data_IF_927118175189
#
_entry.id   IF_927118175189
#
_cell.length_a   1.000
_cell.length_b   1.000
_cell.length_c   1.000
_cell.angle_alpha   90.00
_cell.angle_beta   90.00
_cell.angle_gamma   90.00
#
_symmetry.space_group_name_H-M   'P 1'
#
loop_
_entity.id
_entity.type
_entity.pdbx_description
1 polymer ?
#
# COMPACT_ATOMS: atom_id res chain seq x y z
N UNK A 1 -25.69 2.52 -6.12
CA UNK A 1 -24.51 2.14 -6.26
C UNK A 1 -23.32 2.89 -6.00
N UNK A 2 -21.86 2.72 -5.45
CA UNK A 2 -20.87 3.22 -4.71
C UNK A 2 -19.52 2.50 -5.57
N UNK A 3 -18.47 3.60 -5.64
CA UNK A 3 -17.40 3.06 -6.04
C UNK A 3 -16.74 2.97 -4.27
N UNK A 4 -15.51 2.01 -3.80
CA UNK A 4 -14.99 2.46 -2.55
C UNK A 4 -13.93 2.09 -3.03
N UNK A 5 -12.48 3.25 -2.86
CA UNK A 5 -11.05 2.63 -2.47
C UNK A 5 -10.43 2.79 -1.21
N UNK A 6 -9.73 2.13 -1.84
CA UNK A 6 -8.55 1.12 0.12
C UNK A 6 -7.50 1.43 -0.63
N UNK A 7 -6.62 2.25 0.50
CA UNK A 7 -5.18 2.96 0.86
C UNK A 7 -4.69 1.95 1.58
N UNK A 8 -3.82 1.01 1.18
CA UNK A 8 -2.99 0.31 2.07
C UNK A 8 -1.31 1.27 2.05
N UNK A 9 -0.98 2.18 3.38
CA UNK A 9 0.33 2.33 3.33
C UNK A 9 1.37 0.92 3.69
N UNK A 10 2.53 1.76 3.14
CA UNK A 10 3.65 0.73 3.23
C UNK A 10 4.57 0.13 4.51
N UNK A 11 5.19 -0.37 4.49
CA UNK A 11 5.84 -0.58 5.58
C UNK A 11 6.53 0.16 6.58
N UNK A 12 6.24 0.95 7.61
CA UNK A 12 6.11 1.38 8.47
C UNK A 12 5.72 2.62 8.52
N UNK A 13 5.16 2.85 7.47
CA UNK A 13 4.27 3.97 6.80
C UNK A 13 2.51 3.70 7.68
N UNK A 14 2.22 5.35 7.94
CA UNK A 14 1.02 5.49 8.85
C UNK A 14 -0.45 6.31 8.05
N UNK A 15 -1.08 6.59 9.07
CA UNK A 15 -2.11 7.80 8.13
C UNK A 15 -1.21 9.11 8.49
N UNK A 16 -0.78 9.41 9.49
CA UNK A 16 -0.18 10.88 9.12
C UNK A 16 1.42 11.01 8.60
N UNK A 17 1.83 10.42 7.73
CA UNK A 17 2.72 10.15 6.99
C UNK A 17 2.25 11.65 5.56
N UNK A 18 1.33 11.82 5.63
CA UNK A 18 1.34 12.90 4.57
C UNK A 18 2.12 14.13 4.63
N UNK A 19 2.84 14.24 5.62
CA UNK A 19 4.15 15.44 6.54
C UNK A 19 5.06 15.05 6.41
N UNK A 20 5.36 13.37 6.33
CA UNK A 20 6.99 13.15 6.47
C UNK A 20 8.03 13.81 6.02
N UNK A 21 9.29 14.36 6.41
CA UNK A 21 10.49 14.47 5.98
C UNK A 21 11.19 14.50 4.70
N UNK A 22 11.62 12.60 4.86
CA UNK A 22 11.86 12.21 3.62
C UNK A 22 11.30 12.35 2.69
N UNK A 23 9.94 12.79 2.07
CA UNK A 23 9.22 12.78 1.24
C UNK A 23 8.61 14.43 0.77
N UNK A 24 8.87 14.64 -0.57
CA UNK A 24 9.00 15.94 -0.84
C UNK A 24 7.43 16.62 -0.71
N UNK A 25 6.62 15.65 -0.76
CA UNK A 25 4.72 15.91 -0.92
C UNK A 25 4.33 15.28 -0.19
N UNK A 26 4.80 14.68 1.68
CA UNK A 26 4.09 13.04 2.18
C UNK A 26 4.57 12.34 1.50
N UNK A 27 4.11 10.67 2.22
CA UNK A 27 4.32 9.73 1.61
C UNK A 27 3.36 9.26 0.68
N UNK A 28 3.10 8.78 -0.50
CA UNK A 28 1.99 9.07 -1.45
C UNK A 28 1.14 8.55 -0.87
N UNK A 29 1.17 7.09 -0.59
CA UNK A 29 -0.30 6.59 -0.24
C UNK A 29 -1.33 7.28 0.88
N UNK A 30 -0.14 7.56 1.74
CA UNK A 30 -0.99 8.44 3.04
C UNK A 30 -1.53 9.79 2.38
N UNK A 31 -0.83 10.44 1.61
CA UNK A 31 -1.20 11.65 0.95
C UNK A 31 -2.39 11.41 0.13
N UNK A 32 -2.53 10.95 -0.50
CA UNK A 32 -3.79 10.12 -1.56
C UNK A 32 -5.19 9.61 -0.63
N UNK A 33 -4.85 9.36 0.49
CA UNK A 33 -5.76 9.21 1.59
C UNK A 33 -6.46 10.14 2.30
N UNK A 34 -5.77 11.12 2.61
CA UNK A 34 -5.47 12.45 2.66
C UNK A 34 -6.84 13.27 1.55
N UNK A 35 -6.02 12.99 0.93
CA UNK A 35 -6.47 13.89 -0.63
C UNK A 35 -8.17 13.31 -1.15
N UNK A 36 -8.45 11.94 -0.81
CA UNK A 36 -9.83 11.23 -0.33
C UNK A 36 -10.96 12.51 0.17
N UNK A 37 -11.99 12.63 -0.92
CA UNK A 37 -13.56 13.10 -0.20
C UNK A 37 -13.88 11.84 -0.22
N UNK A 38 -15.06 12.24 0.74
CA UNK A 38 -16.18 11.52 0.71
C UNK A 38 -16.10 11.02 2.36
N UNK A 39 -16.93 9.71 3.23
CA UNK A 39 -16.97 9.48 4.56
C UNK A 39 -15.97 8.78 4.25
N UNK A 40 -15.20 8.69 5.72
CA UNK A 40 -13.85 7.92 5.90
C UNK A 40 -15.20 5.92 6.43
N UNK A 41 -14.43 5.34 5.94
CA UNK A 41 -15.03 3.61 5.56
C UNK A 41 -16.16 3.71 5.07
N UNK A 42 -16.52 4.82 4.45
CA UNK A 42 -17.43 4.36 3.09
C UNK A 42 -17.44 4.40 1.78
N UNK A 43 -16.97 5.85 1.46
CA UNK A 43 -16.51 6.25 0.29
C UNK A 43 -14.55 5.56 -0.10
N UNK A 44 -13.78 5.70 0.91
CA UNK A 44 -12.58 5.21 1.33
C UNK A 44 -11.96 4.62 2.60
N UNK A 45 -10.92 4.23 2.55
CA UNK A 45 -10.71 3.91 3.83
C UNK A 45 -8.95 3.57 3.46
N UNK A 46 -8.51 4.30 4.87
CA UNK A 46 -7.12 4.09 4.74
C UNK A 46 -6.36 2.92 5.86
N UNK A 47 -5.90 2.52 5.30
CA UNK A 47 -5.16 1.03 6.30
C UNK A 47 -3.54 1.37 6.98
N UNK A 48 -3.25 1.71 7.89
CA UNK A 48 -1.74 1.70 8.46
C UNK A 48 -0.90 0.26 7.96
N UNK A 49 0.20 0.36 7.26
CA UNK A 49 1.30 -0.47 7.42
C UNK A 49 1.80 -0.84 8.13
N UNK A 50 1.91 -2.03 7.97
CA UNK A 50 3.26 -3.12 9.02
C UNK A 50 4.15 -2.74 10.12
N UNK A 51 3.71 -2.65 11.09
CA UNK A 51 5.04 -2.14 12.02
C UNK A 51 5.45 -0.45 12.00
N UNK A 52 4.06 0.37 11.22
CA UNK A 52 4.16 1.77 11.60
C UNK A 52 3.59 2.47 13.03
N UNK A 53 2.77 1.38 14.57
CA UNK A 53 2.66 1.60 15.26
C UNK A 53 0.87 1.89 15.09
N UNK A 54 0.35 1.92 14.29
CA UNK A 54 -0.79 1.63 13.64
C UNK A 54 -1.84 3.00 14.54
N UNK A 55 -1.45 3.82 14.04
CA UNK A 55 -2.68 5.42 14.59
C UNK A 55 -3.89 4.85 14.37
N UNK A 56 -4.12 4.27 13.58
CA UNK A 56 -5.58 4.00 13.11
C UNK A 56 -6.02 2.72 14.02
N UNK A 57 -5.77 1.82 15.13
CA UNK A 57 -6.12 0.79 15.78
C UNK A 57 -7.35 0.93 16.51
N UNK A 58 -7.89 1.93 16.98
CA UNK A 58 -8.86 2.18 17.44
C UNK A 58 -10.14 2.27 16.40
N UNK A 59 -9.88 2.41 15.45
CA UNK A 59 -11.26 2.51 13.90
C UNK A 59 -11.16 1.27 13.51
N UNK A 60 -10.38 0.21 13.93
CA UNK A 60 -10.41 -1.28 13.44
C UNK A 60 -11.86 -2.24 14.06
N UNK A 61 -12.16 -2.78 12.53
CA UNK A 61 -13.52 -3.39 12.81
C UNK A 61 -12.93 -4.97 12.96
N UNK A 62 -12.61 -5.11 13.75
CA UNK A 62 -12.04 -7.09 14.20
C UNK A 62 -10.89 -6.81 15.34
N UNK A 63 -11.14 -7.93 15.76
CA UNK A 63 -9.75 -7.99 16.73
C UNK A 63 -8.51 -7.63 15.97
N UNK A 64 -7.63 -7.19 16.55
CA UNK A 64 -6.44 -6.58 16.47
C UNK A 64 -5.64 -6.99 16.71
N UNK A 65 -3.94 -7.64 15.77
CA UNK A 65 -2.88 -8.26 16.42
C UNK A 65 -1.95 -7.00 16.89
N UNK A 66 -1.60 -5.86 18.14
CA UNK A 66 -0.89 -5.15 17.88
C UNK A 66 0.26 -5.46 17.21
N UNK A 67 1.08 -4.26 16.74
CA UNK A 67 1.83 -4.50 15.77
C UNK A 67 3.31 -4.01 16.82
N UNK A 68 3.51 -3.62 17.62
CA UNK A 68 4.68 -2.62 18.80
C UNK A 68 6.03 -3.55 18.58
N UNK A 69 6.89 -2.53 18.08
CA UNK A 69 8.02 -3.31 17.68
C UNK A 69 8.68 -4.13 16.43
N UNK A 70 10.13 -4.23 16.51
CA UNK A 70 10.92 -4.48 14.87
C UNK A 70 10.58 -5.92 14.78
N UNK A 71 10.49 -6.66 15.97
CA UNK A 71 10.43 -8.33 15.06
C UNK A 71 8.78 -8.25 14.56
N UNK A 72 7.73 -7.51 15.27
CA UNK A 72 6.56 -7.65 14.66
C UNK A 72 6.38 -7.09 13.21
N UNK A 73 6.78 -6.26 12.72
CA UNK A 73 7.45 -5.34 11.59
C UNK A 73 8.57 -6.61 10.63
N UNK A 74 9.02 -7.25 11.14
CA UNK A 74 10.13 -8.32 10.11
C UNK A 74 9.05 -9.66 10.48
N UNK A 75 8.24 -10.12 10.62
CA UNK A 75 6.94 -11.11 10.90
C UNK A 75 6.22 -11.15 9.88
N UNK A 76 5.62 -9.76 9.77
CA UNK A 76 4.32 -9.15 8.66
C UNK A 76 3.22 -9.49 9.58
N UNK A 77 3.42 -9.26 11.18
CA UNK A 77 2.18 -9.65 11.73
C UNK A 77 1.59 -8.32 11.33
N UNK A 78 0.57 -8.67 11.26
CA UNK A 78 -1.19 -7.87 10.99
C UNK A 78 -1.80 -7.65 9.57
N UNK A 79 -1.01 -7.97 8.70
CA UNK A 79 -2.31 -8.19 7.28
C UNK A 79 -3.39 -8.90 7.41
N UNK A 80 -3.14 -9.52 8.31
CA UNK A 80 -4.81 -10.81 8.28
C UNK A 80 -5.65 -9.32 9.08
N UNK A 81 -5.36 -8.93 10.19
CA UNK A 81 -5.78 -7.82 10.83
C UNK A 81 -6.44 -6.99 10.17
N UNK A 82 -6.07 -6.27 9.64
CA UNK A 82 -5.64 -5.50 8.61
C UNK A 82 -6.67 -5.69 7.18
N UNK A 83 -6.67 -6.99 6.82
CA UNK A 83 -7.74 -7.70 5.85
C UNK A 83 -8.79 -8.05 6.24
N UNK A 84 -9.34 -8.77 7.65
CA UNK A 84 -10.36 -8.89 8.15
C UNK A 84 -11.13 -7.75 8.71
N UNK A 85 -10.28 -6.41 9.00
CA UNK A 85 -11.18 -4.94 8.78
C UNK A 85 -11.06 -4.58 7.66
N UNK A 86 -10.43 -4.57 6.40
CA UNK A 86 -11.29 -3.80 5.33
C UNK A 86 -12.70 -4.88 4.83
N UNK A 87 -12.74 -6.27 4.63
CA UNK A 87 -13.61 -7.27 4.83
C UNK A 87 -14.68 -6.87 5.49
N UNK A 88 -15.26 -6.35 6.59
CA UNK A 88 -15.91 -6.08 7.46
C UNK A 88 -16.67 -5.04 6.78
N UNK A 89 -15.95 -3.97 6.67
CA UNK A 89 -16.39 -2.32 5.86
C UNK A 89 -16.93 -2.85 4.67
N UNK A 90 -16.05 -3.71 4.16
CA UNK A 90 -16.82 -4.23 2.62
C UNK A 90 -18.09 -4.60 2.75
N UNK A 91 -18.26 -5.64 3.49
CA UNK A 91 -19.33 -6.26 3.99
C UNK A 91 -20.98 -6.00 4.36
N UNK A 92 -20.46 -4.85 4.80
CA UNK A 92 -21.71 -3.65 6.29
C UNK A 92 -21.91 -4.39 7.37
N UNK A 93 -21.21 -5.96 7.56
CA UNK A 93 -21.87 -6.98 8.61
C UNK A 93 -20.82 -7.82 9.18
N UNK A 94 -21.03 -7.53 10.65
CA UNK A 94 -19.89 -8.68 11.20
C UNK A 94 -20.71 -9.04 12.21
N UNK A 95 -20.48 -10.41 12.87
CA UNK A 95 -20.63 -10.66 14.49
C UNK A 95 -19.51 -9.79 15.30
N UNK A 96 -19.57 -8.71 15.93
CA UNK A 96 -18.71 -8.66 16.89
C UNK A 96 -17.99 -9.40 17.84
N UNK A 97 -17.20 -10.03 17.62
CA UNK A 97 -16.31 -10.67 18.55
C UNK A 97 -15.02 -10.36 19.41
N UNK A 98 -14.66 -9.06 19.65
CA UNK A 98 -13.81 -8.44 20.30
C UNK A 98 -13.94 -7.90 21.41
N UNK A 99 -12.51 -8.63 21.70
CA UNK A 99 -12.07 -8.04 23.24
C UNK A 99 -12.11 -7.02 23.72
N UNK A 100 -12.78 -5.92 24.22
CA UNK A 100 -12.84 -4.11 24.17
C UNK A 100 -12.13 -4.36 25.31
N UNK A 101 -11.97 -4.83 26.53
CA UNK A 101 -11.20 -4.15 27.64
C UNK A 101 -9.66 -4.76 27.30
N UNK A 102 -9.47 -5.87 26.60
CA UNK A 102 -8.12 -6.14 26.12
C UNK A 102 -7.75 -4.58 24.92
N UNK A 103 -8.52 -4.48 24.27
CA UNK A 103 -7.91 -3.28 23.52
C UNK A 103 -7.58 -2.16 23.89
N UNK A 104 -9.00 -2.02 24.83
CA UNK A 104 -8.74 -0.36 25.68
C UNK A 104 -7.27 -0.74 26.59
N UNK A 105 -6.91 -1.75 27.51
CA UNK A 105 -5.52 -1.96 28.00
C UNK A 105 -4.50 -1.81 26.76
N UNK A 106 -4.50 -2.21 25.38
CA UNK A 106 -3.45 -2.08 24.48
C UNK A 106 -2.98 -0.67 24.57
N UNK A 107 -4.49 -0.07 24.06
CA UNK A 107 -4.22 1.48 24.15
C UNK A 107 -3.36 2.57 25.57
N UNK A 108 -4.45 2.05 26.33
CA UNK A 108 -3.51 2.82 27.63
C UNK A 108 -2.45 2.21 28.33
N UNK A 109 -1.45 1.74 27.35
CA UNK A 109 -0.03 0.86 27.52
C UNK A 109 0.64 1.66 28.22
N UNK A 110 1.19 2.54 27.91
CA UNK A 110 2.13 3.46 28.28
C UNK A 110 2.03 4.30 29.38
N UNK A 111 0.29 4.61 29.81
CA UNK A 111 0.21 5.10 30.86
C UNK A 111 0.12 4.22 32.01
N UNK A 112 0.10 2.89 31.95
CA UNK A 112 0.04 1.88 32.73
C UNK A 112 0.87 1.83 33.88
N UNK A 113 0.54 1.85 34.90
CA UNK A 113 1.19 1.91 36.29
C UNK A 113 2.05 0.20 36.56
N UNK A 114 2.89 0.35 37.15
CA UNK A 114 3.61 -0.46 37.81
C UNK A 114 2.63 -1.38 38.95
N UNK A 115 2.71 -2.53 38.58
CA UNK A 115 2.19 -3.63 39.67
C UNK A 115 2.60 -3.69 40.96
N UNK A 116 2.18 -3.10 41.56
CA UNK A 116 2.55 -3.50 43.56
C UNK A 116 3.44 -4.99 43.63
N UNK A 117 4.46 -4.39 44.09
CA UNK A 117 4.91 -6.27 44.56
C UNK A 117 4.52 -7.10 45.63
N UNK A 118 3.32 -6.44 46.38
CA UNK A 118 2.60 -6.98 47.13
C UNK A 118 0.98 -6.76 46.96
N UNK A 119 0.96 -8.72 47.28
CA UNK A 119 -0.47 -9.25 46.80
C UNK A 119 -1.29 -8.24 47.51
N UNK A 120 -1.47 -7.32 48.42
CA UNK A 120 -2.75 -6.89 49.31
C UNK A 120 -2.76 -5.53 49.06
N UNK A 121 -1.47 -4.80 48.61
CA UNK A 121 -1.59 -3.28 48.43
C UNK A 121 -1.98 -2.99 47.25
N UNK A 122 -3.36 -2.34 47.75
CA UNK A 122 -3.82 -1.65 47.01
C UNK A 122 -3.26 -0.46 46.18
N UNK A 123 -3.06 -0.28 44.90
CA UNK A 123 -2.34 0.72 44.18
C UNK A 123 -3.16 1.42 43.63
N UNK A 124 -3.92 2.44 44.25
CA UNK A 124 -4.87 3.00 43.93
C UNK A 124 -5.02 3.56 42.54
N UNK A 125 -3.53 3.94 41.81
CA UNK A 125 -3.54 4.17 40.56
C UNK A 125 -3.55 3.37 39.65
N UNK A 126 -3.38 1.90 39.59
CA UNK A 126 -3.42 0.82 38.76
C UNK A 126 -5.23 0.31 38.66
N UNK A 127 -5.82 0.72 40.06
CA UNK A 127 -7.02 0.78 39.92
C UNK A 127 -7.97 1.91 39.31
N UNK A 128 -7.51 3.15 39.32
CA UNK A 128 -8.09 4.33 38.20
C UNK A 128 -7.86 3.68 37.21
N UNK A 129 -6.39 3.52 36.45
CA UNK A 129 -5.79 3.09 35.31
C UNK A 129 -7.07 1.55 35.02
N UNK A 130 -7.62 0.79 35.65
CA UNK A 130 -8.75 0.22 35.35
C UNK A 130 -10.02 0.49 34.83
N UNK A 131 -10.34 1.38 36.05
CA UNK A 131 -11.03 2.34 35.57
C UNK A 131 -11.59 2.72 34.59
N UNK A 132 -10.37 3.37 33.68
CA UNK A 132 -10.07 3.97 32.90
C UNK A 132 -10.37 3.16 31.24
N UNK A 133 -9.41 2.18 31.74
CA UNK A 133 -9.75 0.88 30.95
C UNK A 133 -11.31 0.23 31.04
N UNK A 134 -12.20 0.16 31.30
CA UNK A 134 -13.12 -0.53 31.60
C UNK A 134 -14.33 0.52 30.98
N UNK A 135 -14.00 2.18 30.94
CA UNK A 135 -14.55 3.35 30.87
C UNK A 135 -14.19 3.27 29.17
N UNK A 136 -13.22 3.37 28.60
CA UNK A 136 -12.33 3.58 27.23
C UNK A 136 -13.40 1.69 26.21
N UNK A 137 -13.35 0.97 27.21
CA UNK A 137 -14.27 -0.54 26.70
C UNK A 137 -15.36 -0.13 26.18
N UNK A 138 -16.04 0.23 27.12
CA UNK A 138 -17.36 0.59 26.79
C UNK A 138 -17.68 1.34 25.83
N UNK A 139 -17.11 2.58 25.65
CA UNK A 139 -17.09 3.76 24.47
C UNK A 139 -16.85 3.23 23.15
N UNK A 140 -15.65 2.33 23.49
CA UNK A 140 -15.11 1.32 21.93
C UNK A 140 -16.18 0.26 21.32
N UNK A 141 -16.80 -0.14 22.24
CA UNK A 141 -17.97 -0.83 22.20
C UNK A 141 -19.05 -0.11 21.40
N UNK A 142 -19.38 1.01 21.88
CA UNK A 142 -20.45 1.46 22.01
C UNK A 142 -20.25 2.10 20.20
N UNK A 143 -19.42 3.02 20.02
CA UNK A 143 -18.98 3.65 18.88
C UNK A 143 -18.03 2.83 17.79
N UNK A 144 -17.95 1.58 17.60
CA UNK A 144 -17.93 0.59 16.85
C UNK A 144 -18.82 -0.18 16.39
N UNK A 145 -19.83 -0.25 17.40
CA UNK A 145 -21.27 -0.50 17.13
C UNK A 145 -22.32 0.33 16.37
N UNK A 146 -22.22 1.36 16.57
CA UNK A 146 -23.00 2.25 15.88
C UNK A 146 -22.10 2.95 14.06
N UNK A 147 -20.79 2.93 14.23
CA UNK A 147 -20.16 2.55 13.11
C UNK A 147 -20.77 1.63 12.29
N UNK A 148 -20.70 0.43 12.75
CA UNK A 148 -21.12 -0.71 12.13
C UNK A 148 -22.50 -0.82 11.60
N UNK A 149 -23.40 -0.13 12.46
CA UNK A 149 -24.46 -0.01 11.78
C UNK A 149 -24.77 1.03 10.68
N UNK A 150 -24.14 1.80 10.82
CA UNK A 150 -24.19 3.03 9.48
C UNK A 150 -23.80 2.53 8.58
N UNK A 151 -22.52 1.82 8.17
CA UNK A 151 -21.85 0.82 7.10
C UNK A 151 -23.09 -0.40 6.66
N UNK A 152 -23.74 -1.05 7.67
CA UNK A 152 -24.65 -1.68 7.05
C UNK A 152 -25.99 -0.95 6.82
N UNK A 153 -26.32 -0.08 6.94
CA UNK A 153 -27.33 0.85 6.13
C UNK A 153 -27.23 1.04 4.94
N UNK A 154 -25.57 1.99 5.06
CA UNK A 154 -24.93 2.38 3.94
C UNK A 154 -24.89 1.07 2.78
N UNK A 155 -24.51 0.02 2.92
CA UNK A 155 -23.84 -0.82 2.05
C UNK A 155 -25.50 -1.37 1.75
N UNK A 156 -26.86 -1.78 2.25
CA UNK A 156 -27.63 -1.89 1.80
C UNK A 156 -28.55 -0.93 1.13
N UNK A 157 -28.44 0.20 1.00
CA UNK A 157 -29.08 1.65 0.39
C UNK A 157 -28.47 1.76 -0.56
N UNK A 158 -26.75 1.52 -0.48
CA UNK A 158 -26.21 2.09 -1.68
C UNK A 158 -25.11 0.98 -2.09
N UNK A 159 -25.41 -0.24 -2.56
CA UNK A 159 -24.45 -1.03 -2.68
C UNK A 159 -22.94 -0.84 -3.16
N UNK A 160 -22.15 -1.71 -3.45
CA UNK A 160 -20.47 -1.39 -3.54
C UNK A 160 -20.73 -1.89 -5.00
N UNK A 161 -20.52 -1.15 -5.65
CA UNK A 161 -20.43 -1.40 -7.48
C UNK A 161 -18.87 -1.83 -8.20
N UNK A 162 -17.95 -1.37 -6.66
CA UNK A 162 -16.32 -1.43 -7.57
C UNK A 162 -15.72 -1.25 -6.31
N UNK A 163 -14.52 -2.02 -6.21
CA UNK A 163 -13.38 -1.79 -5.14
C UNK A 163 -12.04 -1.26 -5.60
N UNK A 164 -11.74 -0.10 -5.39
CA UNK A 164 -10.10 0.54 -5.97
C UNK A 164 -9.45 -0.06 -4.58
N UNK A 165 -8.30 -0.71 -5.18
CA UNK A 165 -7.07 -0.99 -4.05
C UNK A 165 -5.90 0.09 -4.26
N UNK A 166 -4.80 0.56 -3.19
CA UNK A 166 -3.84 0.61 -3.58
C UNK A 166 -2.72 0.45 -2.82
N UNK A 167 -1.57 0.37 -3.20
CA UNK A 167 -0.43 0.54 -2.06
C UNK A 167 0.81 0.56 -2.40
N UNK A 168 1.57 0.41 -1.45
CA UNK A 168 2.98 0.37 -1.50
C UNK A 168 3.64 -0.59 -0.95
N UNK A 169 4.75 -1.36 -1.01
CA UNK A 169 5.97 -2.20 -0.61
C UNK A 169 4.65 -3.14 -0.26
N UNK A 170 4.91 -3.59 1.00
CA UNK A 170 3.90 -4.98 1.24
C UNK A 170 2.49 -4.12 1.88
N UNK A 171 1.95 -2.74 1.41
CA UNK A 171 0.84 -2.45 1.14
C UNK A 171 0.20 -2.40 -0.62
N UNK A 172 1.17 -2.89 -1.50
CA UNK A 172 1.35 -3.30 -2.32
C UNK A 172 0.76 -4.38 -3.01
N UNK A 173 1.34 -5.67 -2.07
CA UNK A 173 1.12 -6.81 -1.45
C UNK A 173 -0.20 -6.63 -1.06
N UNK A 174 -0.98 -6.31 -0.23
CA UNK A 174 -1.98 -6.77 0.50
C UNK A 174 -3.08 -5.98 -0.82
N UNK A 175 -2.97 -5.46 -1.96
CA UNK A 175 -3.67 -5.20 -2.88
C UNK A 175 -4.22 -6.79 -3.18
N UNK A 176 -3.32 -7.66 -3.66
CA UNK A 176 -3.26 -8.56 -4.06
C UNK A 176 -4.40 -9.85 -3.30
N UNK A 177 -3.65 -9.48 -2.02
CA UNK A 177 -3.90 -10.34 -0.33
C UNK A 177 -5.62 -10.16 -0.73
N UNK A 178 -6.05 -8.90 -0.34
CA UNK A 178 -7.53 -8.78 -0.10
C UNK A 178 -8.43 -8.56 -1.89
N UNK A 179 -8.12 -8.85 -2.34
CA UNK A 179 -8.81 -9.08 -3.53
C UNK A 179 -8.60 -10.43 -3.73
N UNK A 180 -7.78 -11.29 -3.61
CA UNK A 180 -8.22 -12.77 -3.59
C UNK A 180 -9.83 -12.71 -2.39
N UNK A 181 -9.06 -12.66 -1.41
CA UNK A 181 -9.94 -12.44 -0.28
C UNK A 181 -11.66 -12.00 -0.64
N UNK A 182 -11.08 -11.06 -1.24
CA UNK A 182 -13.20 -10.67 -1.62
C UNK A 182 -13.53 -11.59 -2.74
N UNK A 183 -13.19 -12.61 -3.34
CA UNK A 183 -13.12 -13.33 -4.22
C UNK A 183 -13.46 -14.59 -3.67
N UNK A 184 -13.16 -14.91 -2.68
CA UNK A 184 -13.38 -16.38 -1.81
C UNK A 184 -14.38 -16.23 -0.66
N UNK A 185 -15.25 -14.40 -0.55
CA UNK A 185 -15.68 -14.66 0.15
C UNK A 185 -17.25 -14.61 -0.61
N UNK A 186 -18.28 -15.12 -0.49
CA UNK A 186 -19.43 -15.09 -0.89
C UNK A 186 -20.42 -13.54 -1.74
N UNK A 187 -20.29 -12.81 -0.49
CA UNK A 187 -20.92 -11.95 -0.33
C UNK A 187 -20.00 -10.79 -1.11
N UNK A 188 -18.99 -11.06 -1.52
CA UNK A 188 -17.96 -10.07 -2.48
C UNK A 188 -17.54 -10.67 -3.41
N UNK A 189 -17.45 -12.02 -3.42
CA UNK A 189 -16.82 -12.35 -4.96
C UNK A 189 -17.25 -11.57 -6.11
N UNK A 190 -18.54 -10.70 -6.60
CA UNK A 190 -19.36 -10.41 -7.77
C UNK A 190 -18.70 -9.02 -7.99
N UNK A 191 -17.57 -8.32 -6.66
CA UNK A 191 -17.90 -6.86 -7.00
C UNK A 191 -16.53 -6.84 -7.94
N UNK A 192 -16.22 -6.00 -8.50
CA UNK A 192 -14.87 -5.94 -9.47
C UNK A 192 -14.10 -4.70 -8.83
N UNK A 193 -12.87 -5.62 -8.73
CA UNK A 193 -11.32 -4.73 -8.27
C UNK A 193 -10.70 -4.11 -9.34
N UNK A 194 -9.97 -3.00 -9.08
CA UNK A 194 -8.96 -2.33 -9.72
C UNK A 194 -7.82 -2.37 -8.76
N UNK A 195 -6.33 -2.64 -9.40
CA UNK A 195 -5.62 -2.45 -8.11
C UNK A 195 -4.39 -1.57 -9.14
N UNK A 196 -3.42 -0.82 -7.87
CA UNK A 196 -2.66 0.27 -8.09
C UNK A 196 -1.46 -0.10 -7.66
N UNK A 197 -0.49 -0.83 -8.01
CA UNK A 197 0.36 -1.74 -6.63
C UNK A 197 2.28 -0.87 -6.93
N UNK A 198 2.16 -0.04 -5.83
CA UNK A 198 3.68 0.56 -5.89
C UNK A 198 4.55 -0.69 -5.10
N UNK A 199 5.83 -0.82 -5.98
CA UNK A 199 6.89 -1.73 -5.69
C UNK A 199 6.55 -2.98 -4.64
N UNK A 200 5.29 -3.90 -4.77
CA UNK A 200 4.65 -4.46 -4.04
C UNK A 200 5.78 -5.64 -3.61
N UNK A 201 6.50 -5.62 -2.51
CA UNK A 201 7.47 -6.27 -1.69
C UNK A 201 7.07 -7.14 -0.12
N UNK A 202 6.66 -8.25 -0.84
CA UNK A 202 6.57 -9.23 0.70
C UNK A 202 7.26 -9.02 1.74
N UNK A 203 8.48 -8.57 1.91
CA UNK A 203 9.48 -9.24 2.75
C UNK A 203 9.98 -9.66 2.79
N UNK A 204 11.12 -10.51 3.83
CA UNK A 204 11.70 -11.68 3.79
C UNK A 204 11.36 -12.66 4.91
N UNK A 205 10.28 -12.00 5.66
CA UNK A 205 9.38 -13.03 6.39
C UNK A 205 7.82 -12.88 6.06
N UNK A 206 7.73 -13.67 4.91
CA UNK A 206 6.50 -13.29 4.37
C UNK A 206 5.13 -13.77 4.89
N UNK A 207 4.14 -13.40 5.51
CA UNK A 207 3.18 -13.49 6.39
C UNK A 207 1.53 -13.38 5.27
N UNK A 208 1.95 -13.00 3.86
CA UNK A 208 0.97 -12.90 2.77
C UNK A 208 0.81 -14.33 2.43
N UNK A 209 -0.40 -14.73 2.39
CA UNK A 209 -0.80 -16.34 2.09
C UNK A 209 -1.09 -16.45 1.01
N UNK A 210 -1.94 -15.04 0.10
CA UNK A 210 -2.69 -15.18 -0.99
C UNK A 210 -2.89 -13.78 -2.10
N UNK A 211 -1.29 -13.94 -2.24
CA UNK A 211 -0.59 -12.73 -3.28
C UNK A 211 -0.09 -13.15 -4.41
N UNK A 212 -0.42 -14.27 -5.02
CA UNK A 212 0.63 -15.29 -5.87
C UNK A 212 0.44 -14.92 -7.20
N UNK A 213 -1.10 -15.20 -7.18
CA UNK A 213 -2.38 -15.46 -8.58
C UNK A 213 -3.57 -14.16 -8.13
N UNK A 214 -4.06 -13.38 -9.05
CA UNK A 214 -4.81 -12.59 -8.99
C UNK A 214 -6.05 -13.39 -9.98
N UNK A 215 -7.18 -13.37 -9.21
CA UNK A 215 -8.70 -14.02 -10.21
C UNK A 215 -9.59 -12.95 -11.08
N UNK A 216 -10.76 -13.61 -11.62
CA UNK A 216 -11.17 -12.75 -12.24
C UNK A 216 -11.99 -11.64 -11.92
N UNK A 217 -12.15 -11.53 -10.37
CA UNK A 217 -12.64 -10.43 -10.11
C UNK A 217 -11.71 -9.17 -10.27
N UNK A 218 -10.77 -9.14 -10.42
CA UNK A 218 -9.81 -8.05 -11.02
C UNK A 218 -9.58 -7.66 -12.08
N UNK A 219 -10.33 -6.43 -12.56
CA UNK A 219 -10.42 -6.15 -13.90
C UNK A 219 -9.44 -4.87 -14.74
N UNK A 220 -8.91 -4.48 -13.29
CA UNK A 220 -7.77 -4.08 -14.32
C UNK A 220 -6.17 -3.42 -12.94
N UNK A 221 -5.33 -4.10 -13.52
CA UNK A 221 -3.94 -3.59 -12.47
C UNK A 221 -2.66 -2.85 -12.78
N UNK A 222 -2.02 -1.43 -12.08
CA UNK A 222 -1.55 -0.83 -12.35
C UNK A 222 -0.45 -1.36 -11.66
N UNK A 223 0.73 -1.36 -12.01
CA UNK A 223 2.29 -1.91 -11.10
C UNK A 223 3.23 -0.71 -11.59
N UNK A 224 4.13 -0.05 -10.72
CA UNK A 224 5.10 0.51 -11.04
C UNK A 224 6.20 0.07 -9.93
N UNK A 225 7.21 -0.28 -10.80
CA UNK A 225 8.52 -0.83 -9.97
C UNK A 225 9.50 0.50 -9.96
N UNK A 226 10.26 -0.07 -8.81
CA UNK A 226 11.36 1.26 -8.97
C UNK A 226 12.65 0.24 -10.17
N UNK A 227 13.13 1.03 -10.16
CA UNK A 227 14.39 0.55 -11.08
C UNK A 227 15.87 0.07 -10.45
N UNK A 228 16.12 0.64 -9.31
CA UNK A 228 17.49 0.79 -8.86
C UNK A 228 17.71 0.14 -7.60
N UNK A 229 16.78 -0.37 -6.80
CA UNK A 229 16.61 -1.22 -5.54
C UNK A 229 17.50 -2.01 -5.65
N UNK A 230 18.52 -2.68 -4.91
CA UNK A 230 18.81 -4.03 -5.01
C UNK A 230 18.79 -4.96 -3.37
N UNK A 231 18.14 -4.53 -2.46
CA UNK A 231 18.13 -4.38 -0.95
C UNK A 231 17.82 -5.66 -0.64
N UNK A 232 18.24 -6.56 0.46
CA UNK A 232 17.94 -8.11 0.33
C UNK A 232 16.60 -8.17 1.12
N UNK A 233 15.64 -8.55 1.01
CA UNK A 233 14.41 -8.95 1.02
C UNK A 233 13.25 -7.74 0.21
N UNK A 234 13.79 -6.89 -0.50
CA UNK A 234 12.89 -6.23 -1.32
C UNK A 234 12.63 -6.61 -2.78
N UNK A 235 12.86 -7.34 -3.04
CA UNK A 235 12.20 -8.33 -4.55
C UNK A 235 10.70 -8.14 -4.41
N UNK A 236 10.97 -7.43 -5.49
CA UNK A 236 8.94 -6.52 -5.76
C UNK A 236 8.19 -8.09 -6.60
N UNK A 237 7.25 -7.91 -6.42
CA UNK A 237 6.18 -9.24 -6.90
C UNK A 237 5.43 -8.88 -7.34
N UNK A 238 5.18 -9.40 -8.83
CA UNK A 238 4.49 -9.21 -9.46
C UNK A 238 3.39 -10.44 -9.76
N UNK A 239 2.04 -10.88 -9.27
CA UNK A 239 1.07 -11.91 -9.48
C UNK A 239 0.86 -12.16 -10.66
N UNK A 240 0.51 -13.53 -10.62
CA UNK A 240 -0.25 -14.34 -11.83
C UNK A 240 -1.03 -13.80 -12.59
N UNK A 241 -1.97 -13.24 -13.43
CA UNK A 241 -2.65 -12.64 -13.91
C UNK A 241 -3.94 -13.64 -14.28
N UNK A 242 -5.00 -13.20 -14.28
CA UNK A 242 -6.04 -14.13 -14.94
C UNK A 242 -6.12 -13.24 -16.14
N UNK A 243 -6.56 -14.07 -17.50
CA UNK A 243 -6.89 -13.60 -18.76
C UNK A 243 -7.23 -12.61 -19.17
N UNK A 244 -8.34 -12.26 -18.07
CA UNK A 244 -9.34 -11.38 -18.69
C UNK A 244 -9.11 -9.89 -17.96
N UNK A 245 -8.18 -9.79 -16.95
CA UNK A 245 -7.31 -8.82 -16.63
C UNK A 245 -6.14 -8.18 -17.27
N UNK A 246 -6.87 -6.97 -17.71
CA UNK A 246 -5.97 -5.77 -18.31
C UNK A 246 -5.18 -5.24 -17.31
N UNK A 247 -3.93 -4.61 -17.69
CA UNK A 247 -2.68 -4.60 -17.11
C UNK A 247 -1.95 -3.49 -17.75
N UNK A 248 -1.11 -2.91 -16.63
CA UNK A 248 -0.44 -1.52 -16.95
C UNK A 248 0.74 -2.31 -16.01
N UNK A 249 1.92 -1.89 -16.39
CA UNK A 249 3.40 -2.22 -15.77
C UNK A 249 4.65 -0.94 -16.05
N UNK A 250 5.10 -0.92 -15.56
CA UNK A 250 6.38 0.13 -16.10
C UNK A 250 7.73 -0.05 -14.95
N UNK A 251 8.49 0.31 -15.37
CA UNK A 251 10.11 0.53 -14.21
C UNK A 251 9.96 2.11 -14.11
N UNK A 252 10.46 2.77 -12.95
CA UNK A 252 10.57 4.17 -12.76
C UNK A 252 12.04 4.35 -12.20
N UNK A 253 12.97 5.10 -12.40
CA UNK A 253 14.22 5.18 -11.57
C UNK A 253 14.02 5.47 -10.14
N UNK A 254 15.38 5.13 -9.63
CA UNK A 254 15.20 4.81 -7.79
C UNK A 254 14.93 3.69 -7.29
N UNK A 255 15.13 3.90 -6.08
CA UNK A 255 14.85 2.90 -4.84
C UNK A 255 13.46 2.75 -4.10
N UNK A 256 13.01 1.74 -3.33
CA UNK A 256 11.85 1.71 -2.93
C UNK A 256 11.06 2.57 -2.62
N UNK A 257 12.22 3.87 -1.57
CA UNK A 257 10.93 4.72 -1.59
C UNK A 257 11.19 5.88 -2.52
N UNK A 258 11.74 5.83 -3.59
CA UNK A 258 11.83 7.14 -4.35
C UNK A 258 10.54 7.41 -4.98
N UNK A 259 9.77 5.93 -5.84
CA UNK A 259 8.18 5.97 -5.98
C UNK A 259 7.25 6.00 -5.18
N UNK A 260 7.86 6.96 -4.42
CA UNK A 260 6.49 7.22 -2.91
C UNK A 260 6.80 8.78 -2.41
N UNK A 261 7.79 9.60 -3.41
CA UNK A 261 8.35 10.80 -2.76
C UNK A 261 9.79 11.20 -2.67
N UNK A 262 10.08 10.11 -1.73
CA UNK A 262 11.72 10.07 -1.86
C UNK A 262 12.76 10.71 -2.74
N UNK A 263 12.97 12.15 -2.50
CA UNK A 263 14.01 12.97 -3.39
C UNK A 263 15.24 12.83 -3.13
N UNK A 264 15.90 12.09 -1.83
CA UNK A 264 17.06 11.99 -1.77
C UNK A 264 17.78 11.14 -2.46
N UNK A 265 19.34 11.78 -2.98
CA UNK A 265 20.12 11.18 -3.95
C UNK A 265 20.27 9.15 -3.34
N UNK A 266 20.47 8.97 -1.95
CA UNK A 266 20.44 7.53 -2.02
C UNK A 266 19.14 6.76 -1.93
N UNK A 267 18.35 7.42 -2.64
CA UNK A 267 16.95 6.67 -2.50
C UNK A 267 16.33 6.23 -0.88
N UNK A 268 17.22 6.39 0.22
CA UNK A 268 16.76 6.50 1.64
C UNK A 268 16.57 7.51 2.29
N UNK A 269 17.28 7.61 3.50
CA UNK A 269 16.87 8.40 4.50
C UNK A 269 18.47 9.64 4.35
N UNK A 270 19.11 9.44 3.50
CA UNK A 270 20.59 10.07 3.50
C UNK A 270 20.77 10.62 1.76
N UNK A 271 21.60 11.84 2.03
CA UNK A 271 21.64 12.60 0.34
C UNK A 271 21.34 13.50 0.05
N UNK A 272 21.26 14.80 -0.62
CA UNK A 272 20.50 15.72 -1.05
C UNK A 272 19.19 15.42 -1.82
N UNK A 273 18.15 16.07 -1.64
CA UNK A 273 16.84 16.09 -1.70
C UNK A 273 16.49 16.12 -3.13
N UNK A 274 17.33 16.11 -4.22
CA UNK A 274 17.49 16.38 -5.55
C UNK A 274 16.60 15.25 -6.73
N UNK A 275 16.16 14.41 -6.56
CA UNK A 275 15.78 13.15 -7.43
C UNK A 275 13.90 13.59 -6.90
N UNK A 276 13.58 14.38 -7.12
CA UNK A 276 12.06 14.21 -7.20
C UNK A 276 11.02 13.82 -7.97
N UNK A 277 11.70 13.62 -9.87
CA UNK A 277 10.92 13.47 -10.74
C UNK A 277 10.33 12.15 -10.42
N UNK A 278 10.93 11.09 -10.05
CA UNK A 278 10.37 9.58 -10.02
C UNK A 278 9.04 9.46 -9.31
N UNK A 279 9.08 10.02 -7.92
CA UNK A 279 7.48 10.24 -7.07
C UNK A 279 6.77 11.21 -7.32
N UNK A 280 6.77 12.38 -8.03
CA UNK A 280 5.91 12.65 -8.56
C UNK A 280 5.36 12.51 -9.96
N UNK A 281 5.91 11.97 -10.90
CA UNK A 281 5.45 10.81 -11.90
C UNK A 281 4.37 10.06 -11.52
N UNK A 282 5.46 9.31 -10.58
CA UNK A 282 4.21 8.03 -10.06
C UNK A 282 2.68 8.86 -9.17
N UNK A 283 3.03 9.98 -8.64
CA UNK A 283 2.07 10.42 -8.07
C UNK A 283 0.60 11.20 -8.99
N UNK A 284 1.51 11.72 -9.63
CA UNK A 284 0.83 12.36 -10.60
C UNK A 284 -0.71 11.21 -12.06
N UNK A 285 0.10 10.31 -11.91
CA UNK A 285 -0.22 9.26 -12.53
C UNK A 285 -1.33 8.60 -11.72
N UNK A 286 -0.62 7.75 -10.21
CA UNK A 286 -1.63 7.53 -9.34
C UNK A 286 -3.02 8.40 -9.36
N UNK A 287 -2.84 9.57 -9.11
CA UNK A 287 -3.96 10.44 -9.02
C UNK A 287 -4.79 10.36 -10.39
N UNK A 288 -4.34 10.54 -11.62
CA UNK A 288 -5.33 10.39 -13.12
C UNK A 288 -5.97 8.84 -12.99
N UNK A 289 -5.21 7.72 -12.44
CA UNK A 289 -6.03 6.77 -12.66
C UNK A 289 -6.71 5.93 -11.92
N UNK A 290 -7.04 6.54 -10.68
CA UNK A 290 -7.91 6.42 -9.52
C UNK A 290 -8.49 7.12 -9.84
N UNK A 291 -8.57 8.04 -10.51
CA UNK A 291 -9.58 9.62 -10.65
C UNK A 291 -10.37 8.82 -11.67
N UNK A 292 -9.61 8.14 -13.04
CA UNK A 292 -10.48 7.82 -13.96
C UNK A 292 -11.20 5.80 -13.59
N UNK A 293 -10.75 6.05 -11.85
CA UNK A 293 -11.87 4.53 -11.78
C UNK A 293 -12.62 5.10 -10.93
N UNK A 294 -12.64 5.84 -10.92
CA UNK A 294 -13.80 6.93 -10.23
C UNK A 294 -13.78 6.83 -8.62
N UNK A 295 -12.46 6.85 -8.57
CA UNK A 295 -12.21 7.25 -7.08
C UNK A 295 -12.47 8.98 -6.68
N UNK A 296 -13.00 9.28 -5.87
CA UNK A 296 -13.05 10.94 -5.45
C UNK A 296 -12.35 11.86 -4.72
N UNK A 297 -11.58 12.05 -5.51
CA UNK A 297 -10.12 13.04 -5.24
C UNK A 297 -10.50 14.51 -5.05
N UNK A 298 -9.44 15.38 -4.02
CA UNK A 298 -9.72 16.73 -3.90
C UNK A 298 -9.29 17.66 -5.01
N UNK A 299 -9.95 18.49 -5.67
CA UNK A 299 -9.46 19.00 -7.30
C UNK A 299 -8.31 19.81 -6.61
N UNK A 300 -8.43 20.50 -5.59
CA UNK A 300 -7.26 21.57 -5.16
C UNK A 300 -5.73 20.83 -4.84
N UNK A 301 -5.88 19.10 -4.67
CA UNK A 301 -4.99 18.46 -4.10
C UNK A 301 -4.01 17.54 -5.33
N UNK A 302 -4.74 17.33 -6.43
CA UNK A 302 -4.00 16.96 -7.42
C UNK A 302 -3.08 17.85 -8.21
N UNK A 303 -2.11 16.43 -8.34
CA UNK A 303 -0.87 17.43 -9.06
C UNK A 303 -1.42 17.86 -10.63
N UNK A 304 -2.43 17.23 -11.20
CA UNK A 304 -3.22 17.11 -12.76
C UNK A 304 -1.63 17.60 -13.49
N UNK A 305 -0.78 17.40 -13.68
CA UNK A 305 0.26 17.79 -14.33
C UNK A 305 -0.24 17.97 -15.88
N UNK A 306 0.22 18.72 -16.65
CA UNK A 306 0.40 18.62 -18.46
C UNK A 306 1.31 17.19 -19.05
N UNK A 307 1.01 16.78 -19.75
CA UNK A 307 1.83 16.10 -20.49
C UNK A 307 3.35 16.68 -20.75
N UNK A 308 3.49 17.78 -21.39
CA UNK A 308 4.53 18.94 -20.94
C UNK A 308 5.54 18.72 -19.89
N UNK A 309 4.84 18.90 -18.92
CA UNK A 309 5.55 18.51 -17.12
C UNK A 309 6.10 17.49 -16.89
N UNK A 310 5.19 16.09 -17.59
CA UNK A 310 5.75 15.05 -17.40
C UNK A 310 6.60 14.69 -18.74
N UNK A 311 7.01 15.22 -19.21
CA UNK A 311 8.28 15.22 -20.26
C UNK A 311 9.35 16.05 -19.75
N UNK A 312 8.98 16.61 -18.62
CA UNK A 312 10.20 17.76 -18.62
C UNK A 312 10.65 16.88 -17.02
N UNK A 313 10.21 16.44 -16.08
CA UNK A 313 10.35 15.47 -14.96
C UNK A 313 10.96 14.24 -15.34
N UNK A 314 11.13 13.79 -16.71
CA UNK A 314 11.58 12.25 -17.24
C UNK A 314 13.08 12.98 -17.79
N UNK A 315 13.00 14.08 -18.15
CA UNK A 315 14.41 14.89 -19.22
C UNK A 315 15.20 15.36 -17.87
N UNK A 316 14.17 15.82 -16.48
CA UNK A 316 15.03 15.78 -15.68
C UNK A 316 15.83 14.47 -14.53
N UNK A 317 14.82 13.75 -14.54
CA UNK A 317 15.55 12.14 -14.48
C UNK A 317 16.19 11.75 -15.06
N UNK A 318 16.74 11.53 -16.83
CA UNK A 318 17.52 11.43 -17.59
C UNK A 318 19.15 12.35 -16.56
N UNK A 319 19.08 13.50 -16.99
CA UNK A 319 20.21 14.58 -16.32
C UNK A 319 20.49 13.87 -14.88
N UNK A 320 19.77 13.39 -14.21
CA UNK A 320 20.40 12.74 -12.97
C UNK A 320 20.90 11.57 -13.05
N UNK A 321 20.87 10.31 -14.16
CA UNK A 321 20.87 9.06 -13.95
C UNK A 321 21.84 8.69 -13.29
N UNK A 322 23.40 9.82 -13.31
CA UNK A 322 24.34 8.87 -12.40
C UNK A 322 23.66 8.96 -11.47
N UNK A 323 23.24 9.12 -10.27
CA UNK A 323 22.57 9.30 -9.27
C UNK A 323 22.16 7.67 -9.16
N UNK A 324 21.27 8.03 -9.46
CA UNK A 324 20.13 6.20 -9.90
C UNK A 324 21.26 5.11 -10.08
N UNK A 325 22.06 5.23 -11.15
CA UNK A 325 23.34 3.85 -11.29
C UNK A 325 24.14 3.73 -9.57
N UNK A 326 24.11 4.87 -9.00
CA UNK A 326 24.74 4.97 -7.32
C UNK A 326 23.83 4.10 -6.95
N UNK A 327 22.43 4.13 -6.94
CA UNK A 327 21.79 3.62 -5.75
C UNK A 327 21.91 2.10 -6.16
N UNK A 328 22.66 1.38 -6.53
CA UNK A 328 22.98 -0.40 -7.24
C UNK A 328 23.41 -0.65 -5.78
N UNK A 329 24.25 -0.04 -5.27
CA UNK A 329 25.53 0.22 -4.30
C UNK A 329 24.64 0.06 -2.80
N UNK A 330 23.49 0.39 -2.62
CA UNK A 330 23.24 0.62 -1.51
C UNK A 330 22.18 0.32 -1.08
N UNK A 331 21.99 0.01 -0.01
CA UNK A 331 21.00 -1.12 0.84
C UNK A 331 19.86 -0.66 2.24
N UNK A 332 19.04 -0.62 2.37
CA UNK A 332 18.42 -0.57 3.41
C UNK A 332 18.79 -0.99 5.04
N UNK A 333 19.42 -1.99 5.14
CA UNK A 333 20.33 -2.42 5.68
C UNK A 333 20.97 -2.12 6.11
N UNK A 334 21.96 -1.50 7.25
CA UNK A 334 23.47 -1.47 6.89
C UNK A 334 24.77 -2.76 7.42
N UNK A 335 23.72 -3.63 7.96
CA UNK A 335 24.48 -4.74 8.54
C UNK A 335 25.27 -5.97 7.65
N UNK A 336 24.88 -5.97 6.12
CA UNK A 336 24.80 -7.00 5.13
C UNK A 336 25.77 -6.51 3.65
N UNK A 337 26.73 -5.72 4.56
CA UNK A 337 27.86 -5.06 3.57
C UNK A 337 29.04 -6.73 3.06
N UNK A 338 28.59 -7.79 4.05
CA UNK A 338 29.04 -9.10 3.54
C UNK A 338 27.74 -10.39 2.92
N UNK A 339 26.48 -10.11 3.22
CA UNK A 339 25.84 -10.87 2.74
C UNK A 339 24.94 -10.81 1.87
N UNK A 340 25.42 -11.24 0.36
CA UNK A 340 24.62 -10.57 -0.98
C UNK A 340 23.73 -9.77 -1.29
N UNK A 341 24.40 -8.46 -1.62
CA UNK A 341 23.37 -8.03 -2.83
C UNK A 341 22.89 -8.76 -3.77
N UNK A 342 21.66 -8.90 -4.18
CA UNK A 342 21.02 -9.47 -5.44
C UNK A 342 21.01 -8.63 -6.91
N UNK A 343 22.38 -9.32 -7.91
CA UNK A 343 22.39 -8.91 -8.78
C UNK A 343 21.30 -8.18 -9.93
N UNK A 344 20.27 -8.54 -9.55
CA UNK A 344 18.59 -8.62 -10.18
C UNK A 344 17.79 -8.45 -8.99
N UNK A 345 17.10 -6.99 -9.54
CA UNK A 345 15.66 -6.80 -8.76
C UNK A 345 14.66 -7.56 -9.19
N UNK A 346 14.76 -7.58 -10.34
CA UNK A 346 13.77 -8.26 -10.71
C UNK A 346 13.30 -10.07 -11.47
N UNK A 347 12.96 -10.80 -11.12
CA UNK A 347 13.08 -12.32 -11.07
C UNK A 347 12.83 -12.70 -12.67
N UNK A 348 13.50 -11.81 -13.37
CA UNK A 348 12.91 -11.91 -15.23
C UNK A 348 14.00 -12.78 -15.20
N UNK A 349 15.25 -12.52 -14.66
CA UNK A 349 16.08 -14.03 -15.29
C UNK A 349 15.82 -15.05 -14.69
N UNK A 350 15.70 -15.84 -16.10
CA UNK A 350 15.94 -17.58 -16.11
C UNK A 350 16.76 -18.30 -14.55
N UNK A 351 16.45 -18.09 -13.32
CA UNK A 351 16.74 -19.22 -12.48
C UNK A 351 16.94 -20.69 -12.75
N UNK A 352 17.20 -20.73 -13.52
CA UNK A 352 17.83 -22.36 -13.99
C UNK A 352 18.15 -23.29 -13.04
N UNK A 353 17.50 -23.96 -12.33
CA UNK A 353 18.11 -24.72 -11.09
C UNK A 353 17.73 -26.25 -12.24
N UNK A 354 18.97 -26.72 -12.42
CA UNK A 354 18.73 -27.89 -13.24
C UNK A 354 18.58 -27.94 -15.18
N UNK A 355 18.84 -26.45 -15.09
CA UNK A 355 19.03 -26.31 -16.98
C UNK A 355 16.83 -26.42 -17.03
N UNK A 356 16.25 -26.16 -16.09
CA UNK A 356 14.54 -26.33 -16.55
C UNK A 356 14.37 -24.49 -15.73
N UNK A 357 14.06 -23.68 -17.04
CA UNK A 357 13.70 -22.15 -16.76
C UNK A 357 12.21 -21.86 -16.03
N UNK A 358 12.69 -21.61 -14.53
CA UNK A 358 11.76 -21.57 -13.53
C UNK A 358 11.59 -20.17 -13.69
N UNK A 359 10.41 -19.18 -14.60
CA UNK A 359 9.52 -18.44 -14.14
C UNK A 359 8.60 -18.49 -13.15
N UNK A 360 9.54 -17.92 -11.89
CA UNK A 360 8.94 -17.58 -10.54
C UNK A 360 7.87 -16.18 -10.68
N UNK A 361 8.08 -15.39 -11.43
CA UNK A 361 7.71 -14.15 -10.87
C UNK A 361 7.97 -13.25 -12.52
N UNK A 362 6.65 -13.18 -13.42
CA UNK A 362 6.79 -12.52 -14.99
C UNK A 362 6.15 -10.61 -14.21
N UNK A 363 6.48 -9.97 -14.67
CA UNK A 363 6.21 -8.48 -14.94
C UNK A 363 5.52 -8.84 -16.55
N UNK A 364 4.19 -8.54 -16.77
CA UNK A 364 4.06 -8.59 -17.95
C UNK A 364 3.39 -7.76 -18.40
N UNK A 365 4.29 -7.30 -19.89
CA UNK A 365 4.47 -5.65 -20.67
C UNK A 365 5.86 -4.83 -20.11
N UNK A 366 6.42 -5.70 -19.47
CA UNK A 366 8.33 -5.05 -19.43
C UNK A 366 9.07 -5.68 -20.12
N UNK A 367 8.37 -6.40 -21.26
CA UNK A 367 9.67 -7.09 -21.99
C UNK A 367 10.24 -6.17 -23.17
N UNK A 368 9.94 -5.12 -23.14
CA UNK A 368 10.12 -4.07 -24.10
C UNK A 368 11.24 -3.37 -24.26
N UNK A 369 12.35 -2.95 -25.62
CA UNK A 369 13.18 -2.29 -25.56
C UNK A 369 12.53 -0.89 -25.93
N UNK A 370 12.33 0.09 -24.91
CA UNK A 370 11.72 1.70 -25.38
C UNK A 370 12.57 2.67 -26.18
N UNK A 371 13.45 2.06 -26.75
CA UNK A 371 14.38 3.16 -27.33
C UNK A 371 15.18 4.29 -27.06
N UNK A 372 14.34 5.34 -26.79
CA UNK A 372 15.24 7.08 -26.16
C UNK A 372 14.48 6.77 -24.84
N UNK A 373 13.40 6.19 -24.40
CA UNK A 373 12.68 6.45 -23.32
C UNK A 373 13.12 5.82 -22.05
N UNK A 374 13.25 6.47 -21.15
CA UNK A 374 13.58 6.22 -19.90
C UNK A 374 12.64 4.48 -19.09
N UNK A 375 11.30 4.39 -19.56
CA UNK A 375 10.39 3.62 -18.97
C UNK A 375 9.23 3.42 -19.89
N UNK A 376 8.58 2.71 -19.89
CA UNK A 376 6.95 2.22 -20.66
C UNK A 376 6.45 3.12 -20.21
N UNK A 377 6.43 4.25 -19.00
CA UNK A 377 5.15 4.95 -18.82
C UNK A 377 5.67 6.67 -19.34
N UNK A 378 7.05 6.79 -19.99
CA UNK A 378 7.16 7.74 -20.73
C UNK A 378 7.63 7.40 -22.13
N UNK A 379 7.47 6.52 -22.56
CA UNK A 379 7.42 6.18 -24.18
C UNK A 379 5.63 6.53 -24.18
N UNK A 380 5.03 6.14 -23.35
CA UNK A 380 3.57 6.24 -23.78
C UNK A 380 3.05 7.61 -23.53
N UNK A 381 3.44 8.40 -23.12
CA UNK A 381 3.25 10.26 -22.71
C UNK A 381 3.61 10.32 -23.95
N UNK A 382 5.28 10.24 -24.32
CA UNK A 382 5.52 10.37 -25.52
C UNK A 382 4.56 10.19 -26.78
N UNK A 383 4.28 9.18 -26.70
CA UNK A 383 2.99 8.78 -28.21
C UNK A 383 1.98 8.88 -27.71
N UNK A 384 1.37 10.36 -26.45
CA UNK A 384 0.05 10.66 -26.31
C UNK A 384 -0.70 9.52 -26.17
N UNK A 385 -0.39 8.11 -25.34
CA UNK A 385 -1.66 7.42 -24.89
C UNK A 385 -2.54 7.93 -23.81
N UNK A 386 -3.74 7.93 -24.19
CA UNK A 386 -4.50 8.09 -23.11
C UNK A 386 -4.90 7.76 -21.80
N UNK A 387 -4.14 6.65 -21.78
CA UNK A 387 -4.17 5.94 -20.77
C UNK A 387 -3.21 6.50 -19.64
N UNK A 388 -1.72 6.72 -19.89
CA UNK A 388 -0.72 6.89 -19.59
C UNK A 388 -0.68 8.66 -19.31
N UNK A 389 -1.19 9.36 -20.08
CA UNK A 389 -1.45 10.72 -20.06
C UNK A 389 -2.46 11.07 -18.92
N UNK A 390 -3.85 10.84 -18.89
CA UNK A 390 -4.51 11.12 -18.88
C UNK A 390 -5.77 10.13 -17.85
N UNK A 391 -4.85 9.11 -17.69
CA UNK A 391 -5.88 8.17 -16.50
C UNK A 391 -6.95 7.25 -17.33
N UNK A 392 -7.27 7.45 -18.51
CA UNK A 392 -8.58 7.05 -18.95
C UNK A 392 -8.52 5.51 -19.36
N UNK A 393 -9.25 5.38 -17.96
CA UNK A 393 -9.60 3.46 -17.61
C UNK A 393 -9.88 2.64 -19.19
N UNK A 394 -10.79 3.33 -19.86
CA UNK A 394 -10.99 2.40 -21.28
C UNK A 394 -10.04 2.17 -22.34
N UNK A 395 -8.68 3.33 -22.06
CA UNK A 395 -7.75 3.05 -23.03
C UNK A 395 -6.61 2.21 -22.23
N UNK A 396 -7.01 1.70 -21.33
CA UNK A 396 -5.88 0.52 -20.79
C UNK A 396 -5.75 -0.71 -21.99
N UNK A 397 -5.12 -0.76 -22.76
CA UNK A 397 -4.98 -2.28 -23.51
C UNK A 397 -5.31 -3.12 -23.04
N UNK A 398 -5.55 -4.22 -24.03
CA UNK A 398 -6.49 -5.22 -24.00
C UNK A 398 -5.11 -6.32 -23.30
N UNK A 399 -5.47 -7.34 -22.43
CA UNK A 399 -4.92 -8.44 -21.95
C UNK A 399 -3.81 -9.04 -23.23
N UNK A 400 -2.97 -9.56 -23.22
CA UNK A 400 -2.07 -9.84 -24.33
C UNK A 400 -2.55 -11.60 -23.97
#
# INVERSE_FOLDING_TARGET
>A
MSVLTVFFCGTGSNSEDNNHKNYVSGELISTLAKNATGRDMIDYIQVDGVGSGNQNEWLKQGKDDTYSGVKGTLLGKGIDSNMRHVLNILRGSQQDKNDYMKRAKGLLSESRPAKSAWPFATNQRYQDWLKDSQALAADLKQGIAARQQNIAIERQTKPISQVNIVGWSRGGVSCFELANRMLKDPKLSHIPVNIFACDPVPGGMNAFKDYKLLGKNVKQIVCVFAEDERSLAFKARMPRLSPSTKYYTTYMPGRHGTLVGNANTSGGSKGAGLLTGPGLVTRDFMEKVLTGWGTQLKANSTLNFSRQRIIELYEQMRSNEEHFNKMHGMTYTAKNRLLWTSKDRVGQQRERRYGIPMYRFQFPGITNNYGDAINRHHCDVLATNAFAAYGTSAALPNPV
#
